data_IF_334914618146
#
_entry.id   IF_334914618146
#
_cell.length_a   1.000
_cell.length_b   1.000
_cell.length_c   1.000
_cell.angle_alpha   90.00
_cell.angle_beta   90.00
_cell.angle_gamma   90.00
#
_symmetry.space_group_name_H-M   'P 1'
#
loop_
_entity.id
_entity.type
_entity.pdbx_description
1 polymer ?
#
# COMPACT_ATOMS: atom_id res chain seq x y z
N UNK A 1 33.35 2.08 21.79
CA UNK A 1 31.95 2.36 19.93
C UNK A 1 30.88 2.54 20.92
N UNK A 2 30.47 3.90 21.19
CA UNK A 2 28.90 3.90 21.26
C UNK A 2 28.00 3.69 20.23
N UNK A 3 27.28 2.69 20.54
CA UNK A 3 26.02 1.98 19.74
C UNK A 3 24.91 3.17 19.75
N UNK A 4 25.18 4.19 18.93
CA UNK A 4 24.02 4.51 18.52
C UNK A 4 22.69 4.20 18.33
N UNK A 5 22.03 3.92 19.12
CA UNK A 5 20.46 3.21 19.21
C UNK A 5 20.04 4.31 18.06
N UNK A 6 19.11 3.38 16.84
CA UNK A 6 18.78 4.15 15.96
C UNK A 6 17.56 4.83 16.44
N UNK A 7 17.75 6.74 16.00
CA UNK A 7 16.90 7.44 15.71
C UNK A 7 15.75 7.12 15.92
N UNK A 8 14.78 6.99 16.85
CA UNK A 8 13.33 6.98 16.94
C UNK A 8 12.39 7.58 15.26
N UNK A 9 13.37 8.37 15.17
CA UNK A 9 12.54 9.14 14.18
C UNK A 9 13.67 8.50 12.74
N UNK A 10 14.35 7.87 12.60
CA UNK A 10 14.68 7.03 11.49
C UNK A 10 13.84 5.84 11.30
N UNK A 11 13.57 6.01 12.15
CA UNK A 11 12.40 4.10 12.65
C UNK A 11 11.18 4.42 12.01
N UNK A 12 10.76 5.44 12.20
CA UNK A 12 9.57 6.34 11.82
C UNK A 12 9.45 6.32 10.41
N UNK A 13 10.64 6.92 9.58
CA UNK A 13 10.83 7.55 8.08
C UNK A 13 10.97 6.17 7.56
N UNK A 14 11.60 4.98 8.23
CA UNK A 14 11.73 3.68 7.28
C UNK A 14 10.29 3.29 7.31
N UNK A 15 9.11 3.44 8.46
CA UNK A 15 8.11 2.76 8.28
C UNK A 15 7.36 3.40 7.36
N UNK A 16 7.21 4.97 7.45
CA UNK A 16 6.69 5.56 6.35
C UNK A 16 7.13 5.01 4.42
N UNK A 17 8.09 5.13 4.48
CA UNK A 17 8.35 4.97 3.12
C UNK A 17 7.86 3.11 3.11
N UNK A 18 7.81 2.07 3.85
CA UNK A 18 7.83 0.85 3.53
C UNK A 18 6.22 0.81 3.10
N UNK A 19 5.47 1.82 3.80
CA UNK A 19 3.69 2.18 3.98
C UNK A 19 3.56 2.85 2.34
N UNK A 20 4.15 3.59 2.49
CA UNK A 20 4.26 4.49 0.87
C UNK A 20 4.58 3.12 -0.37
N UNK A 21 5.74 2.25 -0.14
CA UNK A 21 5.60 1.60 -1.16
C UNK A 21 4.46 0.38 -1.32
N UNK A 22 3.70 -0.31 -0.30
CA UNK A 22 2.10 -1.04 0.03
C UNK A 22 1.36 -0.29 -0.54
N UNK A 23 1.25 0.90 -0.83
CA UNK A 23 0.24 1.83 -1.30
C UNK A 23 0.59 1.51 -2.50
N UNK A 24 1.93 2.09 -3.03
CA UNK A 24 1.54 1.87 -4.85
C UNK A 24 1.48 0.27 -4.93
N UNK A 25 1.69 0.01 -4.72
CA UNK A 25 1.68 -1.97 -4.89
C UNK A 25 -0.06 -1.66 -5.00
N UNK A 26 -0.57 -1.70 -3.73
CA UNK A 26 -1.92 -1.64 -4.13
C UNK A 26 -2.71 -1.06 -5.61
N UNK A 27 -2.80 0.50 -5.55
CA UNK A 27 -2.88 0.95 -6.61
C UNK A 27 -2.12 0.18 -7.86
N UNK A 28 -1.04 -0.21 -7.97
CA UNK A 28 -1.00 -1.17 -9.01
C UNK A 28 -1.51 -2.17 -9.67
N UNK A 29 -1.86 -2.92 -8.48
CA UNK A 29 -2.71 -4.15 -8.40
C UNK A 29 -4.09 -3.83 -9.17
N UNK A 30 -4.80 -3.07 -8.59
CA UNK A 30 -6.53 -2.38 -9.03
C UNK A 30 -5.57 -2.18 -10.11
N UNK A 31 -4.95 -0.87 -10.72
CA UNK A 31 -4.78 -0.98 -12.43
C UNK A 31 -4.53 -1.83 -13.12
N UNK A 32 -4.01 -2.64 -13.07
CA UNK A 32 -3.97 -4.17 -13.29
C UNK A 32 -4.59 -4.95 -13.78
N UNK A 33 -5.92 -5.22 -12.56
CA UNK A 33 -6.88 -5.76 -12.86
C UNK A 33 -8.36 -4.84 -13.47
N UNK A 34 -8.37 -3.46 -13.38
CA UNK A 34 -9.00 -2.72 -14.01
C UNK A 34 -8.48 -2.53 -15.38
N UNK A 35 -7.57 -3.10 -15.80
CA UNK A 35 -7.06 -3.45 -17.32
C UNK A 35 -7.75 -4.22 -18.05
N UNK A 36 -7.06 -5.34 -17.32
CA UNK A 36 -7.71 -6.68 -17.07
C UNK A 36 -9.84 -6.73 -17.69
N UNK A 37 -9.94 -6.75 -16.85
CA UNK A 37 -11.59 -6.59 -16.44
C UNK A 37 -11.99 -5.68 -17.89
N UNK A 38 -11.27 -5.05 -18.17
CA UNK A 38 -11.77 -3.90 -19.87
C UNK A 38 -11.53 -4.73 -21.07
N UNK A 39 -11.19 -5.57 -20.71
CA UNK A 39 -10.49 -6.49 -22.22
C UNK A 39 -11.21 -7.64 -22.08
N UNK A 40 -11.17 -8.39 -20.99
CA UNK A 40 -11.58 -9.55 -21.12
C UNK A 40 -13.30 -9.86 -20.69
N UNK A 41 -13.95 -9.38 -20.11
CA UNK A 41 -15.20 -8.60 -19.46
C UNK A 41 -15.23 -9.05 -18.20
N UNK A 42 -15.40 -8.00 -17.11
CA UNK A 42 -15.02 -7.91 -15.59
C UNK A 42 -15.74 -9.45 -15.13
N UNK A 43 -14.30 -10.33 -14.63
CA UNK A 43 -14.79 -11.95 -14.02
C UNK A 43 -15.05 -11.23 -11.88
N UNK A 44 -16.00 -12.39 -11.45
CA UNK A 44 -15.57 -11.89 -10.10
C UNK A 44 -14.47 -12.35 -9.48
N UNK A 45 -13.70 -12.86 -10.02
CA UNK A 45 -12.10 -12.69 -9.11
C UNK A 45 -11.32 -11.43 -9.20
N UNK A 46 -11.73 -10.60 -10.82
CA UNK A 46 -11.23 -9.41 -11.21
C UNK A 46 -11.76 -8.46 -9.96
N UNK A 47 -12.98 -8.71 -10.18
CA UNK A 47 -14.00 -7.58 -9.05
C UNK A 47 -13.44 -7.72 -7.47
N UNK A 48 -13.26 -9.42 -7.01
CA UNK A 48 -12.93 -9.45 -5.72
C UNK A 48 -11.19 -8.75 -5.44
N UNK A 49 -10.80 -9.19 -6.73
CA UNK A 49 -9.00 -8.28 -6.68
C UNK A 49 -9.09 -6.57 -6.44
N UNK A 50 -9.82 -6.30 -7.29
CA UNK A 50 -9.85 -4.74 -6.76
C UNK A 50 -10.53 -4.27 -5.68
N UNK A 51 -11.41 -5.18 -5.31
CA UNK A 51 -12.25 -4.33 -3.93
C UNK A 51 -10.98 -4.71 -2.69
N UNK A 52 -10.54 -5.73 -2.84
CA UNK A 52 -8.92 -6.25 -1.83
C UNK A 52 -8.24 -5.01 -1.90
N UNK A 53 -7.65 -5.02 -2.99
CA UNK A 53 -6.61 -3.93 -3.46
C UNK A 53 -7.23 -2.51 -3.28
N UNK A 54 -8.20 -2.20 -2.98
CA UNK A 54 -8.48 -0.65 -2.74
C UNK A 54 -8.68 -0.91 -1.39
N UNK A 55 -9.16 -1.95 -0.30
CA UNK A 55 -9.30 -1.91 1.05
C UNK A 55 -7.92 -1.92 1.62
N UNK A 56 -6.99 -2.59 0.30
CA UNK A 56 -5.26 -2.74 1.44
C UNK A 56 -4.81 -1.26 1.40
N UNK A 57 -5.25 -0.75 0.35
CA UNK A 57 -4.61 0.90 -0.18
C UNK A 57 -4.98 1.42 1.19
N UNK A 58 -6.54 1.66 1.52
CA UNK A 58 -7.14 1.83 2.29
C UNK A 58 -6.10 2.03 4.06
N UNK A 59 -5.89 0.91 4.05
CA UNK A 59 -5.51 0.65 5.17
C UNK A 59 -4.26 1.23 5.78
N UNK A 60 -3.41 1.19 4.12
CA UNK A 60 -2.14 1.44 4.57
C UNK A 60 -1.62 3.12 4.31
N UNK A 61 -3.04 4.02 3.71
CA UNK A 61 -2.79 5.36 3.87
C UNK A 61 -3.40 5.63 5.23
N UNK A 62 -4.52 4.88 5.82
CA UNK A 62 -4.45 5.17 7.07
C UNK A 62 -3.45 5.10 8.52
N UNK A 63 -2.76 3.91 8.10
CA UNK A 63 -1.45 3.80 8.97
C UNK A 63 -0.48 4.53 8.52
N UNK A 64 -0.32 5.43 7.37
CA UNK A 64 0.61 6.39 7.14
C UNK A 64 0.50 7.82 8.00
N UNK A 65 -1.28 8.26 7.80
CA UNK A 65 -1.14 9.19 8.72
C UNK A 65 -0.95 9.01 9.82
N UNK A 66 -0.93 7.85 11.13
CA UNK A 66 -0.75 7.85 12.13
C UNK A 66 0.34 8.05 12.38
N UNK A 67 1.29 7.66 11.51
CA UNK A 67 2.52 8.12 11.44
C UNK A 67 3.43 9.26 11.48
N UNK A 68 2.61 10.07 10.13
CA UNK A 68 3.34 11.20 10.25
C UNK A 68 2.45 12.63 10.55
N UNK A 69 1.15 12.24 12.08
CA UNK A 69 0.86 13.11 12.77
C UNK A 69 2.27 13.48 13.80
#
# INVERSE_FOLDING_TARGET
>A
MTTQSPSHFADRAAQAAWLKAQINTARNIYSIYRTLAQRSRLTDQARQSMENARSTQAYFEQELQKIEQ
#
